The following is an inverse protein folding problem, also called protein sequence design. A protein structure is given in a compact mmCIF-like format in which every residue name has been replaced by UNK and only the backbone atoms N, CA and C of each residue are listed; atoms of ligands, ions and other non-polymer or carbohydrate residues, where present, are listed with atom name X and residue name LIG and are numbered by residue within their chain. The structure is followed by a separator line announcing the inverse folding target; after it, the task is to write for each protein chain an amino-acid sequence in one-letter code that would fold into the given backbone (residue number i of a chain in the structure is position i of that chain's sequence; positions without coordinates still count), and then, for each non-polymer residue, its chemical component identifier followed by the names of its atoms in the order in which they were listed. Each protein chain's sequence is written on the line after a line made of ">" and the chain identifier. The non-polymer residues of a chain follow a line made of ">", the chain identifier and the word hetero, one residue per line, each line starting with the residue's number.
data_IF_033741803419
#
_entry.id   IF_033741803419
#
_cell.length_a   1.000
_cell.length_b   1.000
_cell.length_c   1.000
_cell.angle_alpha   90.00
_cell.angle_beta   90.00
_cell.angle_gamma   90.00
#
_symmetry.space_group_name_H-M   'P 1'
#
loop_
_entity.id
_entity.type
_entity.pdbx_description
1 polymer ?
#
# COMPACT_ATOMS: atom_id res chain seq x y z
N UNK A 1 -2.04 -35.62 -1.85
CA UNK A 1 -3.03 -35.30 -2.75
C UNK A 1 -2.62 -33.98 -3.36
N UNK A 2 -3.28 -33.60 -4.80
CA UNK A 2 -2.52 -32.74 -5.75
C UNK A 2 -3.51 -31.05 -5.54
N UNK A 3 -4.43 -31.42 -4.40
CA UNK A 3 -5.22 -29.93 -4.26
C UNK A 3 -5.33 -30.40 -2.85
N UNK A 4 -5.55 -28.84 -2.35
CA UNK A 4 -6.47 -28.30 -0.83
C UNK A 4 -7.49 -28.71 -0.79
N UNK A 5 -8.16 -29.10 0.18
CA UNK A 5 -9.32 -29.35 0.92
C UNK A 5 -10.72 -28.13 0.56
N UNK A 6 -11.66 -28.19 0.88
CA UNK A 6 -12.61 -26.99 0.69
C UNK A 6 -13.64 -27.36 1.01
N UNK A 7 -14.63 -26.35 1.45
CA UNK A 7 -15.82 -27.00 2.04
C UNK A 7 -16.65 -27.67 1.16
N UNK A 8 -17.13 -28.87 1.85
CA UNK A 8 -18.30 -29.95 0.74
C UNK A 8 -17.16 -30.78 0.24
N UNK A 9 -15.72 -30.83 0.33
CA UNK A 9 -15.19 -32.49 0.06
C UNK A 9 -15.25 -33.11 0.88
N UNK A 10 -15.13 -34.54 0.94
CA UNK A 10 -14.88 -35.46 1.64
C UNK A 10 -13.88 -35.30 2.90
N UNK A 11 -12.69 -34.77 2.91
CA UNK A 11 -11.76 -34.38 3.54
C UNK A 11 -12.04 -33.09 4.37
N UNK A 12 -12.97 -32.52 3.82
CA UNK A 12 -13.27 -31.10 4.07
C UNK A 12 -13.37 -31.23 6.28
N UNK A 13 -13.06 -30.70 7.41
CA UNK A 13 -12.67 -31.07 8.93
C UNK A 13 -14.34 -31.15 9.29
N UNK A 14 -14.70 -32.00 10.04
CA UNK A 14 -16.00 -31.64 10.62
C UNK A 14 -15.98 -30.60 11.64
N UNK A 15 -17.66 -30.36 12.28
CA UNK A 15 -17.49 -29.29 13.07
C UNK A 15 -16.60 -29.09 14.52
N UNK A 16 -16.70 -30.71 14.94
CA UNK A 16 -15.87 -31.07 16.27
C UNK A 16 -14.17 -30.80 16.00
N UNK A 17 -14.00 -30.69 14.72
CA UNK A 17 -12.38 -30.11 14.64
C UNK A 17 -11.99 -28.67 14.81
N UNK A 18 -13.07 -28.06 14.04
CA UNK A 18 -13.20 -26.74 14.08
C UNK A 18 -13.52 -25.67 15.05
N UNK A 19 -14.44 -27.04 16.33
CA UNK A 19 -14.23 -26.27 17.56
C UNK A 19 -12.87 -26.63 18.27
N UNK A 20 -12.23 -27.47 17.93
CA UNK A 20 -10.70 -27.53 18.46
C UNK A 20 -10.01 -26.66 18.02
N UNK A 21 -10.02 -26.26 16.78
CA UNK A 21 -9.39 -25.08 16.50
C UNK A 21 -9.11 -23.71 16.75
N UNK A 22 -11.42 -23.74 17.25
CA UNK A 22 -11.80 -22.44 17.76
C UNK A 22 -11.36 -22.22 19.24
N UNK A 23 -11.13 -23.19 20.00
CA UNK A 23 -10.66 -23.42 21.88
C UNK A 23 -9.44 -23.01 21.33
N UNK A 24 -8.19 -23.38 20.35
CA UNK A 24 -7.05 -23.30 20.72
C UNK A 24 -6.47 -21.84 20.00
N UNK A 25 -7.46 -21.26 19.38
CA UNK A 25 -7.41 -19.56 19.46
C UNK A 25 -8.10 -19.23 20.14
N UNK A 26 -8.31 -19.36 21.37
CA UNK A 26 -9.49 -18.36 22.62
C UNK A 26 -10.72 -18.44 21.97
N UNK A 27 -11.66 -18.61 21.16
CA UNK A 27 -13.12 -18.42 20.69
C UNK A 27 -12.82 -17.33 19.93
N UNK A 28 -11.44 -17.38 19.12
CA UNK A 28 -11.61 -16.22 17.77
C UNK A 28 -11.60 -16.55 16.44
N UNK A 29 -12.26 -18.24 16.27
CA UNK A 29 -12.55 -18.49 15.04
C UNK A 29 -14.13 -17.71 14.39
N UNK A 30 -14.01 -17.09 13.62
CA UNK A 30 -15.20 -16.96 12.83
C UNK A 30 -15.51 -17.51 11.80
N UNK A 31 -16.84 -17.51 11.30
CA UNK A 31 -17.59 -18.44 10.21
C UNK A 31 -18.25 -17.30 9.66
N UNK A 32 -17.50 -16.02 8.77
CA UNK A 32 -18.07 -14.76 8.15
C UNK A 32 -19.23 -15.16 7.63
N UNK A 33 -20.48 -14.03 7.75
CA UNK A 33 -21.04 -13.87 6.49
C UNK A 33 -20.72 -12.52 5.32
N UNK A 34 -20.86 -12.50 4.20
CA UNK A 34 -20.37 -11.62 3.21
C UNK A 34 -20.96 -10.10 3.78
N UNK A 35 -19.97 -9.31 3.88
CA UNK A 35 -21.06 -7.98 4.52
C UNK A 35 -21.71 -7.42 3.43
N UNK A 36 -21.77 -7.63 2.07
CA UNK A 36 -23.19 -7.29 1.25
C UNK A 36 -24.44 -7.74 1.67
N UNK A 37 -24.69 -9.13 2.41
CA UNK A 37 -25.57 -9.89 2.55
C UNK A 37 -26.89 -9.13 3.27
N UNK A 38 -26.57 -7.95 4.17
CA UNK A 38 -27.54 -7.34 4.93
C UNK A 38 -27.98 -6.55 3.85
N UNK A 39 -27.84 -6.37 2.31
CA UNK A 39 -29.19 -5.85 1.59
C UNK A 39 -29.22 -6.99 0.72
N UNK A 40 -29.72 -8.03 0.86
CA UNK A 40 -30.54 -9.37 0.29
C UNK A 40 -31.50 -10.31 1.24
N UNK A 41 -32.58 -9.44 1.16
CA UNK A 41 -33.85 -10.37 1.74
C UNK A 41 -33.98 -11.94 1.83
N UNK A 42 -33.15 -12.56 0.81
CA UNK A 42 -32.81 -14.05 0.60
C UNK A 42 -31.80 -14.87 1.95
N UNK A 43 -31.31 -13.58 2.77
CA UNK A 43 -29.95 -13.98 3.54
C UNK A 43 -31.00 -13.72 4.87
N UNK A 44 -30.77 -14.47 6.44
CA UNK A 44 -30.44 -14.38 7.24
C UNK A 44 -30.04 -12.65 8.14
N UNK A 45 -29.07 -12.44 7.16
CA UNK A 45 -28.44 -11.36 8.23
C UNK A 45 -29.49 -9.99 7.05
N UNK A 46 -29.98 -10.35 6.48
CA UNK A 46 -31.11 -8.97 5.62
C UNK A 46 -31.80 -7.90 6.97
N UNK A 47 -31.31 -6.90 7.15
CA UNK A 47 -31.06 -5.56 7.76
C UNK A 47 -31.25 -4.51 6.89
N UNK A 48 -32.60 -4.04 6.62
CA UNK A 48 -32.74 -2.53 6.17
C UNK A 48 -31.60 -1.21 6.42
N UNK A 49 -31.88 -1.16 7.51
CA UNK A 49 -30.65 0.03 8.03
C UNK A 49 -29.20 -0.40 8.25
N UNK A 50 -28.86 -2.09 8.22
CA UNK A 50 -27.85 -2.48 8.05
C UNK A 50 -26.60 -2.16 6.53
N UNK A 51 -28.34 -2.63 5.97
CA UNK A 51 -28.00 -2.51 4.22
C UNK A 51 -26.97 -1.25 3.98
N UNK A 52 -28.05 0.30 4.78
CA UNK A 52 -27.66 1.79 4.65
C UNK A 52 -26.65 1.85 4.67
N UNK A 53 -26.19 1.24 6.29
CA UNK A 53 -24.46 2.05 6.57
C UNK A 53 -23.33 1.14 5.49
N UNK A 54 -23.64 -0.13 5.04
CA UNK A 54 -22.91 -0.49 4.24
C UNK A 54 -22.39 -0.21 3.33
N UNK A 55 -23.58 0.31 2.69
CA UNK A 55 -23.66 0.95 1.20
C UNK A 55 -22.87 2.67 1.35
N UNK A 56 -23.14 3.40 2.19
CA UNK A 56 -22.33 4.41 2.91
C UNK A 56 -20.83 4.23 3.43
N UNK A 57 -20.48 3.21 3.53
CA UNK A 57 -18.92 2.82 4.24
C UNK A 57 -18.81 1.82 2.69
N UNK A 58 -19.13 1.62 2.10
CA UNK A 58 -18.49 0.53 1.28
C UNK A 58 -17.66 1.33 0.34
N UNK A 59 -17.22 2.28 -0.02
CA UNK A 59 -16.28 3.16 -0.77
C UNK A 59 -15.00 3.65 0.12
N UNK A 60 -15.59 3.15 1.40
CA UNK A 60 -14.13 3.60 2.84
C UNK A 60 -13.39 2.37 2.59
N UNK A 61 -12.08 2.40 2.08
CA UNK A 61 -10.72 1.39 2.86
C UNK A 61 -10.87 1.30 4.56
N UNK A 62 -11.32 1.71 5.49
CA UNK A 62 -11.80 1.98 6.86
C UNK A 62 -12.52 0.60 6.84
N UNK A 63 -13.58 0.88 5.99
CA UNK A 63 -14.60 -0.34 6.26
C UNK A 63 -13.91 -1.66 6.32
N UNK A 64 -13.14 -1.87 5.04
CA UNK A 64 -12.73 -3.20 4.43
C UNK A 64 -11.90 -3.67 5.69
N UNK A 65 -11.15 -2.40 6.06
CA UNK A 65 -9.84 -3.04 6.70
C UNK A 65 -10.24 -3.43 8.17
N UNK A 66 -11.49 -3.01 8.67
CA UNK A 66 -12.19 -3.66 9.83
C UNK A 66 -13.09 -4.54 9.41
N UNK A 67 -13.43 -5.39 8.57
CA UNK A 67 -14.32 -6.48 8.57
C UNK A 67 -13.17 -7.34 7.93
N UNK A 68 -13.52 -8.54 8.35
CA UNK A 68 -12.41 -10.18 8.74
C UNK A 68 -12.49 -10.59 7.26
N UNK A 69 -13.68 -10.44 6.38
CA UNK A 69 -13.55 -11.21 4.42
C UNK A 69 -14.04 -9.99 3.41
N UNK A 70 -14.45 -8.47 4.11
CA UNK A 70 -14.13 -7.76 2.86
C UNK A 70 -12.57 -7.13 2.29
N UNK A 71 -12.69 -6.44 1.53
CA UNK A 71 -11.27 -6.10 0.54
C UNK A 71 -11.47 -4.89 -0.06
N UNK A 72 -10.75 -4.06 -0.20
CA UNK A 72 -10.94 -2.69 -1.50
C UNK A 72 -11.29 -3.19 -2.77
N UNK A 73 -11.09 -3.93 -3.37
CA UNK A 73 -11.51 -3.92 -4.27
C UNK A 73 -12.63 -5.42 -4.83
N UNK A 74 -13.82 -5.09 -5.44
CA UNK A 74 -14.33 -6.18 -5.61
C UNK A 74 -14.61 -7.52 -6.23
N UNK A 75 -13.36 -7.31 -7.38
CA UNK A 75 -12.95 -7.90 -8.42
C UNK A 75 -12.33 -9.60 -7.58
N UNK A 76 -11.50 -8.76 -6.17
CA UNK A 76 -11.56 -10.52 -5.67
C UNK A 76 -12.49 -10.87 -4.79
N UNK A 77 -13.47 -10.67 -4.64
CA UNK A 77 -14.62 -11.34 -4.04
C UNK A 77 -15.31 -11.76 -5.33
N UNK A 78 -15.10 -11.75 -6.57
CA UNK A 78 -15.79 -11.87 -7.71
C UNK A 78 -17.01 -11.15 -7.80
N UNK A 79 -17.41 -10.05 -6.63
CA UNK A 79 -18.95 -9.57 -6.99
C UNK A 79 -19.71 -10.53 -6.78
N UNK A 80 -19.13 -11.17 -5.78
CA UNK A 80 -20.16 -12.42 -5.67
C UNK A 80 -21.49 -12.42 -4.33
N UNK A 81 -21.36 -10.85 -3.59
CA UNK A 81 -22.01 -10.43 -2.96
C UNK A 81 -22.27 -8.73 -2.48
N UNK A 82 -22.60 -7.76 -3.55
CA UNK A 82 -22.30 -6.55 -3.47
C UNK A 82 -23.20 -6.08 -2.37
N UNK A 83 -23.15 -4.60 -1.63
CA UNK A 83 -24.15 -4.44 -0.89
C UNK A 83 -25.73 -3.37 -1.65
N UNK A 84 -25.68 -4.54 -2.52
CA UNK A 84 -27.48 -3.96 -3.65
C UNK A 84 -28.32 -4.90 -3.63
N UNK A 85 -29.43 -4.76 -2.96
CA UNK A 85 -30.73 -5.74 -3.50
C UNK A 85 -30.98 -6.13 -5.01
N UNK A 86 -30.36 -4.97 -5.54
CA UNK A 86 -30.96 -5.57 -7.02
C UNK A 86 -30.05 -6.56 -7.39
N UNK A 87 -28.58 -6.90 -6.42
CA UNK A 87 -27.94 -7.76 -7.27
C UNK A 87 -28.17 -9.24 -6.56
N UNK A 88 -27.10 -10.38 -6.87
CA UNK A 88 -27.35 -11.86 -6.19
C UNK A 88 -26.57 -11.84 -5.23
N UNK A 89 -26.37 -12.77 -4.03
CA UNK A 89 -25.41 -12.54 -3.00
C UNK A 89 -25.41 -14.21 -2.71
N UNK A 90 -23.92 -14.50 -2.61
CA UNK A 90 -23.68 -15.37 -2.52
C UNK A 90 -22.22 -15.53 -1.70
N UNK A 91 -21.71 -16.36 -0.81
CA UNK A 91 -20.76 -16.37 -0.12
C UNK A 91 -19.15 -17.44 -0.75
N UNK A 92 -19.83 -17.60 -1.79
CA UNK A 92 -18.88 -18.19 -2.67
C UNK A 92 -17.33 -17.81 -3.06
N UNK A 93 -17.98 -16.07 -2.84
CA UNK A 93 -15.96 -15.23 -2.96
C UNK A 93 -15.21 -15.34 -1.92
N UNK A 94 -15.82 -15.72 -0.85
CA UNK A 94 -15.17 -15.58 0.64
C UNK A 94 -14.33 -16.36 1.26
N UNK A 95 -13.36 -16.09 2.04
CA UNK A 95 -12.84 -17.32 3.13
C UNK A 95 -14.18 -18.01 3.56
N UNK A 96 -14.20 -19.30 4.30
CA UNK A 96 -14.92 -19.76 4.83
C UNK A 96 -14.47 -20.01 6.42
N UNK A 97 -13.58 -19.84 6.45
CA UNK A 97 -13.40 -19.11 8.44
C UNK A 97 -12.53 -17.93 8.34
N UNK A 98 -12.25 -17.78 9.30
CA UNK A 98 -11.47 -16.25 9.90
C UNK A 98 -10.89 -16.74 11.10
N UNK A 99 -9.82 -16.73 11.83
CA UNK A 99 -8.97 -16.43 12.52
C UNK A 99 -8.95 -14.70 12.63
N UNK A 100 -9.77 -14.50 13.96
CA UNK A 100 -8.79 -13.22 14.41
C UNK A 100 -7.91 -13.14 15.10
N UNK A 101 -6.35 -12.94 15.06
CA UNK A 101 -5.67 -13.38 15.59
C UNK A 101 -5.88 -11.73 16.34
N UNK A 102 -4.51 -11.96 17.66
CA UNK A 102 -4.27 -10.92 18.77
C UNK A 102 -2.93 -11.41 19.31
N UNK A 103 -2.72 -12.56 19.01
CA UNK A 103 -1.66 -12.83 19.38
C UNK A 103 -0.59 -13.91 18.10
N UNK A 104 0.86 -14.20 18.44
CA UNK A 104 1.11 -15.10 17.51
C UNK A 104 1.18 -16.85 17.50
N UNK A 105 0.72 -17.06 19.13
CA UNK A 105 0.18 -17.92 19.14
C UNK A 105 -1.29 -18.75 18.50
N UNK A 106 -2.51 -17.77 18.53
CA UNK A 106 -3.34 -17.90 17.27
C UNK A 106 -2.62 -18.12 15.62
N UNK A 107 -1.97 -17.50 15.39
CA UNK A 107 -1.28 -17.30 14.20
C UNK A 107 -1.04 -18.62 14.09
N UNK A 108 -0.08 -19.32 14.48
CA UNK A 108 0.32 -20.58 14.86
C UNK A 108 -0.31 -21.47 14.99
N UNK A 109 -1.67 -21.56 15.22
CA UNK A 109 -2.62 -22.61 15.37
C UNK A 109 -3.07 -22.71 14.40
N UNK A 110 -3.52 -21.25 13.60
CA UNK A 110 -4.05 -21.61 12.19
C UNK A 110 -3.08 -21.95 11.19
N UNK A 111 -1.76 -22.22 11.21
CA UNK A 111 -0.98 -22.58 10.55
C UNK A 111 -0.95 -23.67 10.52
N UNK A 112 -0.88 -24.22 11.30
CA UNK A 112 -0.88 -25.77 11.82
C UNK A 112 -2.06 -26.48 11.18
N UNK A 113 -3.38 -25.71 12.22
CA UNK A 113 -4.43 -26.22 11.19
C UNK A 113 -4.61 -26.49 9.73
N UNK A 114 -3.86 -25.33 9.26
CA UNK A 114 -4.29 -25.30 7.51
C UNK A 114 -3.44 -26.34 7.02
N UNK A 115 -2.49 -26.58 7.85
CA UNK A 115 -1.18 -27.58 7.38
C UNK A 115 -1.55 -28.89 7.58
N UNK A 116 -2.46 -29.13 8.58
CA UNK A 116 -2.71 -30.50 9.28
C UNK A 116 -3.94 -31.16 8.26
N UNK A 117 -4.69 -29.92 7.95
CA UNK A 117 -5.89 -30.41 7.32
C UNK A 117 -6.04 -29.95 5.52
N UNK A 118 -4.48 -29.91 5.09
CA UNK A 118 -4.33 -29.33 3.98
C UNK A 118 -5.50 -28.37 3.16
N UNK A 119 -6.05 -27.32 4.04
CA UNK A 119 -6.74 -26.47 3.57
C UNK A 119 -5.78 -24.66 2.88
N UNK A 120 -6.37 -24.52 2.14
CA UNK A 120 -6.02 -23.20 1.68
C UNK A 120 -5.90 -21.98 2.97
N UNK A 121 -4.52 -21.68 3.10
CA UNK A 121 -4.64 -20.29 4.15
C UNK A 121 -3.99 -19.20 3.40
N UNK A 122 -4.88 -18.48 4.19
CA UNK A 122 -4.55 -16.74 3.39
C UNK A 122 -4.61 -15.45 4.51
N UNK A 123 -3.86 -14.69 4.06
CA UNK A 123 -3.32 -14.00 5.26
C UNK A 123 -3.75 -12.51 5.18
N UNK A 124 -4.82 -11.97 5.75
CA UNK A 124 -5.33 -10.40 5.89
C UNK A 124 -4.97 -9.49 6.72
N UNK A 125 -4.63 -8.64 6.24
CA UNK A 125 -4.43 -7.30 7.78
C UNK A 125 -5.33 -6.39 7.08
N UNK A 126 -5.42 -5.51 6.39
CA UNK A 126 -6.61 -3.94 6.03
C UNK A 126 -7.41 -4.61 5.00
N UNK A 127 -6.73 -5.94 4.07
CA UNK A 127 -7.61 -5.85 2.61
C UNK A 127 -7.45 -5.12 1.71
N UNK A 128 -6.41 -4.05 1.57
CA UNK A 128 -6.10 -2.96 0.75
C UNK A 128 -5.19 -3.73 -0.66
N UNK A 129 -5.30 -4.97 -0.45
CA UNK A 129 -4.52 -5.50 -2.12
C UNK A 129 -5.16 -5.79 -3.18
N UNK A 130 -4.18 -5.19 -4.43
CA UNK A 130 -4.61 -4.66 -5.34
C UNK A 130 -4.12 -5.71 -6.37
N UNK A 131 -3.98 -7.22 -5.89
CA UNK A 131 -3.70 -7.84 -6.76
C UNK A 131 -4.24 -9.56 -5.93
N UNK A 132 -5.72 -8.84 -4.93
CA UNK A 132 -6.15 -10.21 -4.34
C UNK A 132 -5.29 -11.41 -3.53
N UNK A 133 -4.29 -10.57 -2.85
CA UNK A 133 -3.39 -11.95 -2.13
C UNK A 133 -3.45 -12.05 -0.56
N UNK A 134 -4.66 -11.26 -0.38
CA UNK A 134 -5.64 -11.25 0.92
C UNK A 134 -6.73 -12.10 0.66
N UNK A 135 -7.61 -12.35 -0.29
CA UNK A 135 -8.64 -12.94 -0.70
C UNK A 135 -8.51 -14.56 -0.91
N UNK A 136 -9.44 -15.54 -0.64
CA UNK A 136 -9.37 -16.41 -1.37
C UNK A 136 -10.23 -17.36 -1.12
N UNK A 137 -11.79 -17.84 -1.91
CA UNK A 137 -12.57 -18.19 -1.46
C UNK A 137 -12.58 -19.62 -1.13
N UNK A 138 -13.30 -19.97 -0.30
CA UNK A 138 -13.30 -21.34 0.56
C UNK A 138 -11.91 -21.61 1.76
N UNK A 139 -11.04 -20.28 1.83
CA UNK A 139 -9.95 -20.53 2.54
C UNK A 139 -9.89 -20.80 4.51
N UNK A 140 -9.17 -20.92 4.89
CA UNK A 140 -8.83 -20.46 6.06
C UNK A 140 -8.48 -19.27 5.99
N UNK A 141 -8.88 -17.82 6.58
CA UNK A 141 -7.94 -16.77 6.82
C UNK A 141 -7.45 -16.40 8.02
N UNK A 142 -5.87 -16.25 8.21
CA UNK A 142 -5.33 -15.66 9.32
C UNK A 142 -5.53 -14.08 9.24
N UNK A 143 -6.74 -13.28 9.81
CA UNK A 143 -6.90 -11.93 10.33
C UNK A 143 -6.11 -11.28 11.10
N UNK A 144 -4.58 -10.49 10.65
CA UNK A 144 -3.52 -9.59 11.52
C UNK A 144 -3.78 -8.54 11.91
N UNK A 145 -5.39 -7.72 11.69
CA UNK A 145 -5.68 -6.76 12.02
C UNK A 145 -5.55 -6.36 13.80
N UNK A 146 -5.74 -7.27 14.31
CA UNK A 146 -5.62 -7.12 15.67
C UNK A 146 -4.46 -7.60 16.41
N UNK A 147 -3.28 -7.62 15.75
CA UNK A 147 -1.91 -7.86 16.35
C UNK A 147 -1.68 -6.41 16.42
N UNK A 148 -2.34 -5.42 17.44
CA UNK A 148 -2.06 -4.00 17.71
C UNK A 148 -0.78 -4.59 19.03
N UNK A 149 -0.23 -3.02 18.93
CA UNK A 149 0.66 -2.70 20.02
C UNK A 149 2.10 -1.72 19.93
N UNK A 150 2.48 -1.29 20.25
CA UNK A 150 3.40 0.07 19.84
C UNK A 150 4.80 -0.07 20.70
N UNK A 151 6.13 -0.12 20.85
CA UNK A 151 7.03 0.21 21.45
C UNK A 151 8.18 1.14 21.20
N UNK A 152 8.33 2.22 21.61
CA UNK A 152 9.40 3.14 21.15
C UNK A 152 10.66 2.68 22.41
N UNK A 153 12.04 2.94 20.68
CA UNK A 153 13.19 2.41 21.27
C UNK A 153 14.57 4.21 21.05
N UNK A 154 14.64 4.84 22.10
CA UNK A 154 15.42 5.93 21.64
C UNK A 154 16.64 4.71 20.58
N UNK A 155 17.36 3.94 21.97
CA UNK A 155 18.44 3.06 21.45
C UNK A 155 17.89 1.28 21.21
N UNK A 156 17.55 0.86 20.02
CA UNK A 156 17.34 -0.72 19.60
C UNK A 156 18.50 -1.64 19.74
N UNK A 157 18.73 -2.68 20.48
CA UNK A 157 19.22 -3.94 20.13
C UNK A 157 18.72 -4.84 19.97
N UNK A 158 19.20 -5.21 18.42
CA UNK A 158 18.62 -6.43 17.76
C UNK A 158 18.91 -7.39 18.43
N UNK A 159 17.81 -8.33 18.39
CA UNK A 159 18.02 -9.75 19.49
C UNK A 159 19.44 -10.53 18.77
N UNK A 160 19.77 -11.21 19.32
CA UNK A 160 21.00 -12.43 19.13
C UNK A 160 22.18 -11.08 18.07
N UNK A 161 22.00 -10.15 18.31
CA UNK A 161 23.32 -9.48 17.40
C UNK A 161 24.19 -8.81 18.72
N UNK A 162 25.53 -8.87 18.64
CA UNK A 162 26.81 -8.25 19.00
C UNK A 162 27.23 -7.02 18.82
N UNK A 163 25.88 -6.26 18.86
CA UNK A 163 26.11 -4.89 18.65
C UNK A 163 24.58 -3.83 19.44
N UNK A 164 25.18 -2.92 19.47
CA UNK A 164 23.85 -1.78 19.49
C UNK A 164 23.46 -1.00 18.41
N UNK A 165 22.04 -0.69 18.10
CA UNK A 165 22.10 0.65 16.96
C UNK A 165 21.44 2.11 17.79
N UNK A 166 22.23 2.67 17.42
CA UNK A 166 22.61 4.37 17.67
C UNK A 166 21.29 5.12 16.43
N UNK A 167 20.33 4.23 16.94
CA UNK A 167 19.16 4.34 16.33
C UNK A 167 17.83 4.07 16.50
N UNK A 168 16.82 5.57 16.34
CA UNK A 168 15.62 5.49 17.04
C UNK A 168 14.94 4.91 16.06
N UNK A 169 13.81 3.46 17.31
CA UNK A 169 12.76 3.05 16.75
C UNK A 169 11.47 2.70 16.83
N UNK A 170 10.48 2.02 16.35
CA UNK A 170 9.68 1.60 17.17
C UNK A 170 9.10 -0.10 16.24
N UNK A 171 8.88 -0.20 17.46
CA UNK A 171 8.27 -2.08 17.29
C UNK A 171 6.71 -1.99 17.16
N UNK A 172 6.00 -1.80 16.05
CA UNK A 172 4.73 -2.21 16.11
C UNK A 172 4.01 -3.66 15.64
N UNK A 173 2.87 -3.84 16.38
CA UNK A 173 2.33 -5.10 15.81
C UNK A 173 1.65 -5.08 14.27
N UNK A 174 2.09 -6.60 13.46
CA UNK A 174 2.16 -6.87 12.30
C UNK A 174 1.13 -6.36 11.76
N UNK A 175 -0.40 -6.05 12.00
CA UNK A 175 -1.58 -5.73 12.03
C UNK A 175 -1.99 -3.86 12.31
N UNK A 176 -0.84 -3.02 12.57
CA UNK A 176 -0.79 -1.71 13.06
C UNK A 176 -1.20 -1.17 11.81
N UNK A 177 -1.57 -0.22 11.30
CA UNK A 177 -1.98 0.57 10.14
C UNK A 177 -1.34 1.62 10.21
N UNK A 178 -1.02 2.71 8.99
CA UNK A 178 0.18 4.04 8.77
C UNK A 178 -0.59 4.86 9.61
N UNK A 179 -2.10 5.22 10.21
CA UNK A 179 -2.52 6.01 10.95
C UNK A 179 -2.04 6.03 12.27
N UNK A 180 -1.91 4.49 12.59
CA UNK A 180 -1.81 4.86 14.08
C UNK A 180 -0.60 4.55 14.72
N UNK A 181 0.16 4.09 13.85
CA UNK A 181 1.67 4.81 13.94
C UNK A 181 2.13 6.38 13.49
N UNK A 182 1.74 6.59 12.55
CA UNK A 182 1.99 8.09 12.56
C UNK A 182 1.55 8.71 13.17
N UNK A 183 0.13 8.76 13.77
CA UNK A 183 -0.45 9.53 15.10
C UNK A 183 0.20 9.40 16.60
N UNK A 184 1.32 8.20 16.37
CA UNK A 184 1.69 8.17 17.88
C UNK A 184 3.52 8.36 17.60
N UNK A 185 3.57 8.35 16.71
CA UNK A 185 5.38 8.74 16.65
C UNK A 185 5.24 10.35 16.51
N UNK A 186 3.85 10.81 15.89
CA UNK A 186 3.91 12.38 16.13
C UNK A 186 4.22 13.20 17.29
N UNK A 187 3.67 12.47 18.34
CA UNK A 187 3.29 12.71 19.87
C UNK A 187 4.96 13.01 20.01
N UNK A 188 5.67 12.32 19.69
CA UNK A 188 7.53 12.84 20.02
C UNK A 188 8.40 13.07 19.19
N UNK A 189 6.92 14.56 17.76
CA UNK A 189 8.37 14.53 17.47
C UNK A 189 9.12 13.46 16.25
N UNK A 190 8.21 12.49 16.11
CA UNK A 190 8.76 11.27 15.37
C UNK A 190 8.26 11.25 14.05
N UNK A 191 8.92 10.28 12.88
CA UNK A 191 8.20 10.09 11.61
C UNK A 191 9.07 8.52 11.34
N UNK A 192 8.20 7.89 10.61
CA UNK A 192 8.42 6.65 10.00
C UNK A 192 8.16 6.95 8.00
N UNK A 193 9.30 5.84 7.38
CA UNK A 193 8.83 5.54 6.12
C UNK A 193 7.49 5.10 5.95
N UNK A 194 6.42 6.24 5.64
CA UNK A 194 5.39 4.90 5.16
C UNK A 194 4.19 5.90 4.11
N UNK A 195 3.07 4.69 3.63
CA UNK A 195 2.24 4.91 2.85
C UNK A 195 1.34 6.37 3.18
N UNK A 196 0.67 6.71 1.65
CA UNK A 196 -0.28 8.13 1.91
C UNK A 196 -1.32 7.76 2.42
N UNK A 197 -1.88 6.45 2.37
CA UNK A 197 -3.37 5.79 2.65
C UNK A 197 -3.37 5.48 4.09
N UNK A 198 -4.54 6.20 4.87
CA UNK A 198 -4.65 5.72 6.31
C UNK A 198 -4.97 4.36 6.89
N UNK A 199 -4.89 3.51 5.58
CA UNK A 199 -6.07 2.29 6.20
C UNK A 199 -4.79 1.27 5.51
N UNK A 200 -3.72 2.11 5.13
CA UNK A 200 -2.51 0.67 4.46
C UNK A 200 -2.16 -0.53 6.22
N UNK A 201 -1.87 -1.44 5.90
CA UNK A 201 -1.42 -2.22 7.25
C UNK A 201 0.05 -2.07 6.94
N UNK A 202 1.05 -1.56 7.77
CA UNK A 202 2.71 -1.95 7.90
C UNK A 202 3.03 -3.39 7.21
N UNK A 203 2.52 -4.57 7.70
CA UNK A 203 2.79 -5.95 7.12
C UNK A 203 2.87 -6.10 5.44
N UNK A 204 1.89 -5.90 4.73
CA UNK A 204 2.21 -6.24 3.60
C UNK A 204 2.72 -5.30 2.60
N UNK A 205 2.59 -3.84 3.61
CA UNK A 205 3.70 -3.04 3.06
C UNK A 205 5.24 -2.58 2.55
N UNK A 206 5.30 -3.23 3.63
CA UNK A 206 6.60 -3.37 3.58
C UNK A 206 7.57 -4.13 2.74
N UNK A 207 6.41 -5.35 2.56
CA UNK A 207 7.27 -6.98 2.04
C UNK A 207 7.18 -6.61 0.85
N UNK A 208 6.26 -5.64 -0.29
CA UNK A 208 6.90 -5.32 -1.51
C UNK A 208 7.41 -4.18 -1.42
N UNK A 209 8.08 -3.61 -1.01
CA UNK A 209 9.02 -2.51 -1.07
C UNK A 209 8.78 -1.12 -0.14
N UNK A 210 6.95 -0.69 -0.63
CA UNK A 210 6.97 0.14 0.08
C UNK A 210 7.24 1.79 0.18
N UNK A 211 6.42 2.87 -0.79
CA UNK A 211 6.57 4.36 -1.42
C UNK A 211 6.36 5.02 -0.30
N UNK A 212 7.30 6.04 -0.07
CA UNK A 212 6.38 7.35 0.64
C UNK A 212 6.81 8.37 -0.18
N UNK A 213 6.10 9.78 0.04
CA UNK A 213 7.44 11.45 -0.04
C UNK A 213 8.71 10.88 0.57
N UNK A 214 8.89 10.40 1.75
CA UNK A 214 10.24 10.32 2.57
C UNK A 214 11.13 9.30 1.49
N UNK A 215 10.67 8.61 0.73
CA UNK A 215 11.85 7.79 0.30
C UNK A 215 12.96 8.46 -0.51
N UNK A 216 12.65 9.41 -1.35
CA UNK A 216 13.66 9.90 -1.56
C UNK A 216 14.91 10.24 -1.08
N UNK A 217 14.81 10.32 0.30
CA UNK A 217 15.79 10.84 1.30
C UNK A 217 16.16 9.73 2.33
N UNK A 218 14.84 8.91 2.75
CA UNK A 218 15.10 7.93 3.43
C UNK A 218 15.06 6.71 3.27
N UNK A 219 14.72 6.07 1.80
CA UNK A 219 14.82 4.39 1.54
C UNK A 219 13.40 4.33 0.90
N UNK A 220 13.12 3.10 1.22
CA UNK A 220 11.98 2.34 1.18
C UNK A 220 11.52 2.27 2.40
N UNK A 221 10.30 1.52 2.23
CA UNK A 221 9.73 1.15 4.15
C UNK A 221 10.66 -0.30 4.45
N UNK A 222 10.90 -1.29 3.05
CA UNK A 222 11.49 -2.28 3.06
C UNK A 222 12.63 -2.39 3.38
N UNK A 223 14.09 -1.14 3.78
CA UNK A 223 14.78 -0.79 3.86
C UNK A 223 15.17 -0.20 5.55
N UNK A 224 14.31 0.21 5.72
CA UNK A 224 14.31 0.77 7.07
C UNK A 224 13.69 0.12 8.13
N UNK A 225 13.28 -1.86 7.86
CA UNK A 225 13.06 -2.89 8.58
C UNK A 225 14.46 -3.29 9.25
N UNK A 226 14.20 -3.20 10.82
CA UNK A 226 15.46 -3.77 11.31
C UNK A 226 15.12 -5.39 11.87
N UNK A 227 14.19 -5.34 12.31
CA UNK A 227 13.67 -6.85 12.98
C UNK A 227 12.07 -7.26 12.85
N UNK A 228 12.11 -8.60 12.35
CA UNK A 228 10.62 -9.07 12.53
C UNK A 228 10.46 -10.20 13.19
N UNK A 229 9.08 -10.12 13.57
CA UNK A 229 8.95 -11.66 14.36
C UNK A 229 7.43 -12.30 13.38
N UNK A 230 8.10 -13.30 13.47
CA UNK A 230 7.27 -14.18 12.25
C UNK A 230 7.14 -15.38 12.55
N UNK A 231 5.71 -15.85 12.37
CA UNK A 231 5.25 -17.36 12.58
C UNK A 231 5.55 -17.83 11.05
N UNK A 232 6.64 -18.92 10.91
CA UNK A 232 6.78 -19.48 9.51
C UNK A 232 6.02 -21.08 8.89
N UNK A 233 5.77 -20.99 7.52
CA UNK A 233 5.19 -22.21 7.65
C UNK A 233 5.06 -23.40 8.22
N UNK A 234 6.06 -23.97 8.77
CA UNK A 234 6.51 -24.59 9.99
C UNK A 234 5.77 -24.13 11.23
N UNK A 235 5.01 -23.06 11.28
CA UNK A 235 4.39 -23.13 12.85
C UNK A 235 5.45 -22.41 13.92
N UNK A 236 6.79 -22.34 13.86
CA UNK A 236 7.45 -21.78 14.40
C UNK A 236 7.69 -20.18 14.52
N UNK A 237 7.64 -19.50 16.02
CA UNK A 237 7.71 -18.18 16.09
C UNK A 237 9.19 -17.68 16.12
N UNK A 238 9.63 -17.32 15.09
CA UNK A 238 10.89 -16.92 14.93
C UNK A 238 11.59 -15.46 14.73
N UNK A 239 12.59 -15.19 15.02
CA UNK A 239 12.99 -13.51 14.97
C UNK A 239 13.60 -13.76 13.49
N UNK A 240 13.43 -12.64 12.57
CA UNK A 240 14.32 -12.46 11.65
C UNK A 240 14.95 -11.11 11.61
N UNK A 241 16.43 -10.78 11.76
CA UNK A 241 17.04 -9.29 11.74
C UNK A 241 18.56 -10.22 10.67
N UNK A 242 19.30 -9.39 10.61
CA UNK A 242 20.99 -9.27 10.06
C UNK A 242 21.81 -10.38 11.16
N UNK A 243 21.43 -10.79 12.38
CA UNK A 243 22.20 -11.81 12.84
C UNK A 243 21.83 -12.77 13.11
N UNK A 244 20.40 -12.89 12.50
CA UNK A 244 19.38 -14.46 13.01
C UNK A 244 18.28 -14.47 11.64
N UNK A 245 18.46 -15.62 11.39
CA UNK A 245 17.13 -16.01 9.87
C UNK A 245 17.52 -15.27 9.14
N UNK A 246 18.29 -14.88 8.57
CA UNK A 246 19.45 -13.49 7.65
C UNK A 246 18.83 -13.67 6.48
N UNK A 247 18.53 -14.92 5.98
CA UNK A 247 17.80 -15.04 4.38
C UNK A 247 16.09 -14.97 4.63
N UNK A 248 15.65 -15.32 5.79
CA UNK A 248 14.38 -14.84 5.83
C UNK A 248 13.98 -13.48 6.18
N UNK A 249 15.12 -12.70 6.58
CA UNK A 249 14.70 -11.15 6.50
C UNK A 249 15.07 -10.75 5.69
N UNK A 250 15.93 -11.32 4.54
CA UNK A 250 16.18 -10.53 3.27
C UNK A 250 15.20 -10.49 2.30
N UNK A 251 14.32 -11.75 2.44
CA UNK A 251 13.40 -12.38 1.38
C UNK A 251 12.00 -11.70 1.85
N UNK A 252 11.54 -11.57 3.49
CA UNK A 252 10.33 -10.33 3.30
C UNK A 252 10.43 -9.10 3.16
N UNK A 253 11.51 -8.40 2.96
CA UNK A 253 11.52 -6.99 2.99
C UNK A 253 11.97 -6.94 0.96
N UNK A 254 10.89 -7.56 0.81
CA UNK A 254 10.66 -6.70 -0.62
C UNK A 254 10.50 -8.03 -1.90
N UNK A 255 10.81 -9.32 -1.50
CA UNK A 255 10.34 -10.10 -2.01
C UNK A 255 8.35 -10.16 -2.01
N UNK A 256 7.85 -9.92 -1.65
CA UNK A 256 6.42 -10.05 -1.69
C UNK A 256 5.84 -10.39 -0.26
N UNK A 257 4.39 -9.64 0.14
CA UNK A 257 3.79 -10.67 1.08
C UNK A 257 3.40 -11.91 1.18
N UNK A 258 2.41 -12.70 2.47
CA UNK A 258 1.97 -13.73 1.84
C UNK A 258 2.54 -14.54 2.02
N UNK A 259 3.73 -15.39 1.52
CA UNK A 259 4.42 -16.15 0.88
C UNK A 259 5.91 -16.77 2.13
N UNK A 260 6.45 -16.02 2.82
CA UNK A 260 7.66 -16.36 3.69
C UNK A 260 7.23 -16.98 4.98
N UNK A 261 6.17 -16.31 5.29
CA UNK A 261 5.37 -16.44 7.12
C UNK A 261 4.44 -15.12 7.04
N UNK A 262 3.87 -15.13 8.60
CA UNK A 262 3.35 -13.73 9.11
C UNK A 262 3.71 -13.57 9.93
N UNK A 263 3.56 -12.32 9.51
CA UNK A 263 4.71 -11.17 10.21
C UNK A 263 3.46 -10.91 11.23
N UNK A 264 4.31 -11.05 12.86
CA UNK A 264 3.49 -10.55 13.96
C UNK A 264 4.01 -9.14 14.52
N UNK A 265 4.84 -8.71 14.43
CA UNK A 265 6.02 -7.41 14.78
C UNK A 265 6.76 -7.21 13.67
N UNK A 266 6.96 -5.96 13.67
CA UNK A 266 8.07 -5.60 12.90
C UNK A 266 8.69 -4.28 13.57
N UNK A 267 9.88 -3.85 13.81
CA UNK A 267 10.60 -2.67 14.22
C UNK A 267 11.19 -2.27 13.05
N UNK A 268 11.12 -0.88 12.74
CA UNK A 268 11.51 -0.17 12.14
C UNK A 268 11.81 1.13 12.64
N UNK A 269 12.65 1.90 11.84
CA UNK A 269 13.07 2.83 11.86
C UNK A 269 12.33 3.49 11.77
N UNK A 270 12.79 4.67 12.91
CA UNK A 270 12.33 6.45 12.95
C UNK A 270 13.07 7.84 12.92
N UNK A 271 12.34 8.43 12.53
CA UNK A 271 13.21 10.08 12.39
C UNK A 271 12.99 10.58 12.78
N UNK A 272 13.68 12.12 13.34
CA UNK A 272 13.08 13.36 13.95
C UNK A 272 12.38 13.69 12.55
N UNK A 273 10.94 14.08 12.52
CA UNK A 273 10.03 14.72 11.81
C UNK A 273 10.08 15.64 11.45
N UNK A 274 10.74 15.97 10.14
CA UNK A 274 10.93 16.99 9.23
C UNK A 274 9.95 17.99 8.85
N UNK A 275 10.04 19.19 8.42
CA UNK A 275 9.68 20.05 7.56
C UNK A 275 9.17 19.79 6.65
N UNK A 276 7.88 20.17 5.87
CA UNK A 276 7.20 19.40 4.52
C UNK A 276 7.39 20.92 3.73
N UNK A 277 7.62 21.27 2.83
CA UNK A 277 7.37 22.02 1.55
C UNK A 277 6.32 21.62 0.58
N UNK A 278 5.56 21.77 0.23
CA UNK A 278 4.19 20.97 -0.68
C UNK A 278 3.93 22.04 -1.43
N UNK A 279 4.13 21.87 -2.62
CA UNK A 279 3.76 22.55 -3.95
C UNK A 279 2.55 21.54 -4.74
N UNK A 280 1.24 21.79 -4.71
CA UNK A 280 0.25 21.54 -5.53
C UNK A 280 0.20 22.04 -6.76
N UNK A 281 -0.43 21.37 -7.94
CA UNK A 281 -0.73 22.41 -9.15
C UNK A 281 -1.92 21.29 -9.82
N UNK A 282 -2.72 21.99 -10.49
CA UNK A 282 -3.60 21.79 -11.31
C UNK A 282 -3.73 22.28 -12.71
N UNK A 283 -3.27 21.80 -13.48
CA UNK A 283 -3.24 22.07 -14.98
C UNK A 283 -4.46 21.76 -16.29
N UNK A 284 -5.42 22.33 -15.97
CA UNK A 284 -6.12 22.47 -17.47
C UNK A 284 -5.91 22.31 -18.94
N UNK A 285 -5.71 21.36 -20.05
CA UNK A 285 -5.32 21.47 -21.37
C UNK A 285 -7.06 21.51 -22.03
N UNK A 286 -6.45 22.40 -22.85
CA UNK A 286 -7.72 22.26 -23.99
C UNK A 286 -7.88 21.03 -25.26
N UNK A 287 -6.65 20.41 -25.18
CA UNK A 287 -7.00 18.99 -25.57
C UNK A 287 -5.78 17.95 -25.25
N UNK A 288 -5.92 16.82 -25.61
CA UNK A 288 -5.23 15.71 -25.18
C UNK A 288 -3.42 15.80 -25.67
N UNK A 289 -3.08 16.72 -26.66
CA UNK A 289 -1.63 16.85 -27.06
C UNK A 289 -0.93 17.37 -26.56
N UNK A 290 -1.62 18.60 -26.27
CA UNK A 290 -1.19 19.58 -25.39
C UNK A 290 -0.93 18.49 -23.88
N UNK A 291 -2.04 17.75 -23.25
CA UNK A 291 -1.22 17.29 -21.89
C UNK A 291 -0.24 16.22 -22.45
N UNK A 292 -0.39 15.25 -23.47
CA UNK A 292 1.16 14.85 -23.38
C UNK A 292 2.09 15.44 -23.46
N UNK A 293 2.29 16.55 -24.33
CA UNK A 293 3.69 17.52 -24.38
C UNK A 293 3.61 17.72 -22.88
N UNK A 294 2.84 18.33 -22.22
CA UNK A 294 3.55 18.84 -20.91
C UNK A 294 3.75 17.97 -19.65
N UNK A 295 3.26 16.85 -19.85
CA UNK A 295 3.45 15.64 -19.15
C UNK A 295 5.25 14.90 -19.59
N UNK A 296 5.10 14.85 -21.00
CA UNK A 296 6.23 14.51 -21.13
C UNK A 296 7.62 15.12 -21.43
N UNK A 297 7.58 16.69 -20.86
CA UNK A 297 8.09 18.02 -20.85
C UNK A 297 8.46 17.86 -19.30
N UNK A 298 7.27 17.71 -18.47
CA UNK A 298 7.83 17.49 -16.83
C UNK A 298 8.55 15.91 -16.63
N UNK A 299 8.18 15.00 -17.18
CA UNK A 299 8.76 13.42 -16.85
C UNK A 299 10.28 14.11 -17.18
N UNK A 300 10.97 14.80 -18.55
CA UNK A 300 12.09 14.92 -18.52
C UNK A 300 12.89 15.25 -17.52
N UNK A 301 12.30 16.49 -16.67
CA UNK A 301 12.89 17.37 -15.30
C UNK A 301 13.22 16.03 -14.12
N UNK A 302 11.83 15.08 -13.97
CA UNK A 302 12.07 14.16 -13.13
C UNK A 302 13.06 13.90 -12.21
N UNK A 303 14.45 13.30 -13.27
CA UNK A 303 15.24 13.01 -12.81
C UNK A 303 15.95 14.01 -11.82
N UNK A 304 16.12 15.33 -11.93
CA UNK A 304 16.57 16.46 -11.73
C UNK A 304 15.97 16.80 -10.23
N UNK A 305 14.55 16.69 -10.28
CA UNK A 305 13.72 16.40 -8.88
C UNK A 305 14.03 15.38 -7.80
N UNK A 306 14.13 14.43 -8.74
CA UNK A 306 14.53 13.25 -7.57
C UNK A 306 15.76 13.20 -7.30
N UNK A 307 17.22 13.44 -7.70
CA UNK A 307 18.46 14.00 -7.67
C UNK A 307 18.42 15.17 -6.43
N UNK A 308 17.58 15.93 -6.37
CA UNK A 308 17.19 16.93 -5.06
C UNK A 308 16.77 16.37 -4.04
N UNK A 309 16.20 15.27 -4.07
CA UNK A 309 15.36 14.80 -2.73
C UNK A 309 13.75 15.09 -3.03
N UNK A 310 13.75 15.56 -3.87
CA UNK A 310 11.79 15.70 -4.20
C UNK A 310 11.49 14.71 -4.77
N UNK A 311 10.36 14.62 -3.84
CA UNK A 311 9.12 13.21 -3.87
C UNK A 311 7.89 13.94 -4.31
N UNK A 312 6.86 12.87 -4.73
CA UNK A 312 5.76 13.38 -5.05
C UNK A 312 4.73 12.68 -5.87
N UNK A 313 4.06 13.07 -6.66
CA UNK A 313 2.88 12.07 -7.08
C UNK A 313 2.67 13.23 -8.42
N UNK A 314 2.83 12.25 -10.14
CA UNK A 314 2.00 13.22 -11.33
C UNK A 314 1.18 12.92 -11.52
N UNK A 315 0.09 12.84 -12.08
CA UNK A 315 -1.23 12.19 -12.63
C UNK A 315 -1.68 13.33 -13.96
N UNK A 316 -1.51 12.06 -15.30
CA UNK A 316 -2.04 13.00 -16.10
C UNK A 316 -3.45 12.28 -16.98
N UNK A 317 -4.76 12.85 -16.97
CA UNK A 317 -5.96 12.36 -17.18
C UNK A 317 -6.37 12.90 -18.57
N UNK A 318 -6.74 11.74 -19.62
CA UNK A 318 -6.97 12.18 -21.04
C UNK A 318 -8.47 13.09 -20.97
N UNK A 319 -9.07 13.20 -21.65
CA UNK A 319 -10.32 13.88 -21.82
C UNK A 319 -11.67 12.90 -21.63
N UNK A 320 -11.33 11.97 -21.75
CA UNK A 320 -12.56 10.59 -21.66
C UNK A 320 -11.82 9.74 -20.10
N UNK A 321 -10.96 10.41 -19.61
CA UNK A 321 -11.05 9.51 -18.33
C UNK A 321 -12.04 9.55 -17.51
N UNK A 322 -12.05 8.27 -16.86
CA UNK A 322 -12.97 8.31 -16.05
C UNK A 322 -12.91 8.54 -14.19
N UNK A 323 -12.07 9.43 -14.08
CA UNK A 323 -11.62 9.26 -12.89
C UNK A 323 -11.10 10.75 -12.80
N UNK A 324 -11.19 11.43 -13.70
CA UNK A 324 -11.25 13.04 -13.70
C UNK A 324 -12.45 14.04 -14.74
N UNK A 325 -13.31 14.66 -14.22
CA UNK A 325 -14.08 15.06 -15.31
C UNK A 325 -14.23 16.44 -15.54
N UNK A 326 -14.03 16.85 -16.81
CA UNK A 326 -13.93 18.13 -16.71
C UNK A 326 -12.62 18.46 -18.32
N UNK A 327 -12.31 17.34 -18.91
CA UNK A 327 -11.34 17.73 -19.53
C UNK A 327 -10.10 16.82 -19.48
N UNK A 328 -8.80 17.13 -20.31
CA UNK A 328 -7.77 16.99 -20.01
C UNK A 328 -7.20 17.38 -19.02
N UNK A 329 -6.55 16.84 -18.20
CA UNK A 329 -5.29 17.44 -16.69
C UNK A 329 -4.15 17.35 -16.29
N UNK A 330 -3.54 17.65 -16.05
CA UNK A 330 -2.03 17.40 -15.46
C UNK A 330 -1.96 18.33 -14.07
N UNK A 331 -1.97 17.01 -13.35
CA UNK A 331 -1.74 17.06 -11.75
C UNK A 331 -0.42 16.79 -10.99
N UNK A 332 -0.44 17.70 -10.03
CA UNK A 332 1.31 17.38 -9.33
C UNK A 332 0.82 17.98 -8.03
N UNK A 333 1.60 16.80 -7.35
CA UNK A 333 2.46 17.29 -6.04
C UNK A 333 3.21 17.04 -5.66
N UNK A 334 4.17 18.06 -5.60
CA UNK A 334 5.32 17.90 -5.39
C UNK A 334 5.61 17.66 -3.64
N UNK A 335 6.88 17.80 -3.15
CA UNK A 335 6.72 17.90 -1.46
C UNK A 335 8.83 17.33 -1.35
N UNK A 336 9.54 18.40 -0.91
CA UNK A 336 10.29 18.70 -0.32
C UNK A 336 10.57 18.58 1.29
N UNK A 337 11.56 17.32 1.34
CA UNK A 337 11.53 17.17 2.67
C UNK A 337 12.91 18.16 3.11
N UNK A 338 12.71 19.09 4.72
CA UNK A 338 13.59 19.99 4.71
C UNK A 338 13.73 21.65 3.99
N UNK A 339 12.74 21.34 3.37
CA UNK A 339 12.74 22.54 2.07
C UNK A 339 11.00 22.75 2.10
N UNK A 340 11.44 24.27 1.65
CA UNK A 340 10.48 25.24 1.63
C UNK A 340 9.32 25.10 0.35
N UNK A 341 8.19 24.81 0.07
CA UNK A 341 7.16 25.01 -0.59
C UNK A 341 7.58 25.94 -2.14
N UNK A 342 8.36 27.12 -1.58
CA UNK A 342 8.74 28.55 -2.57
C UNK A 342 10.33 27.42 -3.15
N UNK A 343 11.04 26.76 -2.13
CA UNK A 343 12.10 26.24 -3.11
C UNK A 343 11.74 24.90 -3.80
N UNK A 344 10.77 24.39 -3.72
CA UNK A 344 10.10 23.26 -4.73
C UNK A 344 9.68 23.71 -6.04
N UNK A 345 9.01 24.63 -5.66
CA UNK A 345 8.95 25.71 -6.99
C UNK A 345 9.69 25.95 -7.51
N UNK A 346 10.61 26.79 -6.97
CA UNK A 346 11.91 27.53 -7.76
C UNK A 346 13.14 26.46 -8.22
N UNK A 347 12.81 25.36 -7.60
CA UNK A 347 13.22 24.13 -8.43
C UNK A 347 13.43 23.80 -9.82
N UNK A 348 11.55 23.86 -9.89
CA UNK A 348 11.37 23.03 -11.07
C UNK A 348 11.33 24.12 -12.38
N UNK A 349 11.13 25.68 -11.95
CA UNK A 349 11.51 26.66 -12.50
C UNK A 349 12.67 26.62 -12.87
N UNK A 350 14.08 26.56 -12.40
CA UNK A 350 15.45 26.20 -12.65
C UNK A 350 15.72 25.03 -13.55
N UNK A 351 14.95 24.17 -14.03
CA UNK A 351 15.44 23.06 -15.08
C UNK A 351 14.69 23.96 -16.27
N UNK A 352 15.41 23.08 -17.17
CA UNK A 352 15.29 23.31 -18.89
C UNK A 352 14.01 23.53 -19.65
N UNK A 353 12.97 23.60 -18.66
CA UNK A 353 11.24 23.36 -19.14
C UNK A 353 10.66 24.83 -18.13
N UNK A 354 11.39 25.14 -17.34
CA UNK A 354 10.92 26.19 -16.68
C UNK A 354 10.14 27.57 -17.58
N UNK A 355 11.19 27.79 -18.13
CA UNK A 355 10.21 28.93 -18.97
C UNK A 355 9.11 28.48 -19.96
N UNK A 356 9.11 27.50 -20.26
CA UNK A 356 8.05 26.75 -20.77
C UNK A 356 6.95 26.44 -20.19
N UNK A 357 6.93 25.79 -18.56
CA UNK A 357 5.90 25.75 -17.82
C UNK A 357 5.25 26.84 -17.14
N UNK A 358 6.46 28.25 -17.02
CA UNK A 358 5.49 29.26 -16.66
C UNK A 358 4.78 30.07 -17.60
N UNK A 359 5.21 29.99 -18.97
CA UNK A 359 4.38 30.33 -20.32
C UNK A 359 2.94 29.67 -20.40
N UNK A 360 2.93 28.10 -19.81
CA UNK A 360 1.75 26.75 -20.12
C UNK A 360 0.78 27.14 -18.91
N UNK A 361 1.31 28.14 -17.44
CA UNK A 361 0.61 28.23 -16.29
C UNK A 361 0.03 29.23 -16.51
N UNK A 362 0.79 30.69 -17.10
CA UNK A 362 -0.28 31.92 -17.57
C UNK A 362 -1.50 31.32 -18.77
N UNK A 363 -0.89 30.81 -19.45
CA UNK A 363 -1.78 30.24 -20.77
C UNK A 363 -3.29 29.95 -20.59
N UNK A 364 -3.05 29.11 -18.89
CA UNK A 364 -3.92 27.99 -18.46
C UNK A 364 -4.71 28.64 -17.29
N UNK A 365 -4.21 30.20 -16.95
CA UNK A 365 -4.75 29.99 -15.63
C UNK A 365 -4.58 29.67 -14.65
N UNK A 366 -3.29 28.54 -14.82
CA UNK A 366 -3.24 27.74 -13.11
C UNK A 366 -2.34 28.58 -12.29
N UNK A 367 -2.05 28.10 -10.88
CA UNK A 367 -1.69 28.52 -9.93
C UNK A 367 -1.13 27.13 -9.36
N UNK A 368 0.47 27.48 -9.00
CA UNK A 368 0.95 26.46 -7.95
C UNK A 368 0.02 26.86 -6.22
N UNK A 369 -0.69 25.83 -5.94
CA UNK A 369 -0.91 26.11 -4.09
C UNK A 369 0.63 25.72 -3.23
N UNK A 370 0.95 26.76 -2.65
CA UNK A 370 2.43 26.62 -1.97
C UNK A 370 2.11 26.51 -0.60
N UNK A 371 2.04 25.53 0.68
CA UNK A 371 2.64 25.06 1.70
C UNK A 371 3.59 24.34 2.33
N UNK A 372 3.79 25.14 3.24
CA UNK A 372 5.04 24.52 4.42
C UNK A 372 4.03 23.98 5.54
N UNK A 373 4.47 22.84 6.19
CA UNK A 373 4.07 22.52 7.74
C UNK A 373 5.76 22.48 8.58
N UNK A 374 4.97 22.31 9.41
CA UNK A 374 5.73 22.10 10.77
C UNK A 374 6.32 20.59 11.02
N UNK A 375 5.67 20.10 10.50
CA UNK A 375 6.02 17.98 10.48
C UNK A 375 5.45 17.40 9.26
N UNK A 376 6.27 16.24 9.34
CA UNK A 376 5.56 14.85 8.20
C UNK A 376 3.93 14.85 8.58
N UNK A 377 3.77 14.56 9.49
CA UNK A 377 2.41 13.85 10.19
C UNK A 377 1.32 15.17 9.92
N UNK A 378 1.71 16.94 10.18
CA UNK A 378 1.33 17.56 9.58
C UNK A 378 0.34 17.77 7.71
N UNK A 379 1.60 17.46 7.44
CA UNK A 379 1.50 17.56 5.81
C UNK A 379 0.78 16.27 5.75
N UNK A 380 1.09 15.01 6.23
CA UNK A 380 0.60 13.66 5.38
C UNK A 380 -1.20 14.23 6.19
N UNK A 381 -1.66 14.43 7.34
CA UNK A 381 -3.61 14.72 7.92
C UNK A 381 -4.00 15.31 6.37
N UNK A 382 -3.39 16.73 5.57
CA UNK A 382 -4.10 17.87 4.96
C UNK A 382 -3.60 16.71 3.66
N UNK A 383 -3.02 15.50 3.13
CA UNK A 383 -2.28 14.95 2.11
C UNK A 383 -3.01 13.69 2.02
N UNK A 384 -3.60 12.75 3.39
CA UNK A 384 -4.04 11.68 3.06
C UNK A 384 -4.71 11.25 1.63
N UNK A 385 -4.31 10.04 1.54
CA UNK A 385 -5.01 9.34 0.30
C UNK A 385 -7.13 9.11 0.42
N UNK A 386 -7.58 9.73 -0.23
CA UNK A 386 -8.99 9.39 -0.23
C UNK A 386 -9.70 8.59 -1.07
N UNK A 387 -8.97 8.35 -1.93
CA UNK A 387 -9.74 7.53 -3.23
C UNK A 387 -10.62 6.62 -2.75
N UNK A 388 -11.72 6.58 -3.46
CA UNK A 388 -12.78 5.79 -3.07
C UNK A 388 -12.11 4.60 -3.10
N UNK A 389 -12.89 3.29 -2.83
CA UNK A 389 -12.74 2.00 -2.55
C UNK A 389 -13.99 1.32 -3.41
N UNK A 390 -14.13 0.02 -3.23
CA UNK A 390 -15.58 -0.52 -3.17
C UNK A 390 -15.78 -1.08 -4.77
N UNK A 391 -15.04 -0.78 -5.55
CA UNK A 391 -14.75 -1.33 -7.45
C UNK A 391 -14.06 -2.06 -7.27
N UNK A 392 -14.03 -2.46 -8.93
CA UNK A 392 -13.43 -3.12 -9.66
C UNK A 392 -11.78 -2.45 -10.01
N UNK A 393 -11.03 -3.15 -9.67
CA UNK A 393 -9.97 -2.56 -10.27
C UNK A 393 -8.64 -3.56 -10.83
N UNK A 394 -8.23 -3.12 -11.93
CA UNK A 394 -6.97 -3.59 -12.17
C UNK A 394 -6.08 -2.62 -12.92
N UNK A 395 -4.87 -2.91 -12.90
CA UNK A 395 -3.65 -2.12 -13.13
C UNK A 395 -2.58 -2.40 -13.35
N UNK A 396 -1.73 -2.41 -14.14
CA UNK A 396 -0.21 -2.23 -14.29
C UNK A 396 0.57 -1.26 -13.99
N UNK A 397 2.28 -1.77 -13.59
CA UNK A 397 2.94 -0.31 -13.46
C UNK A 397 4.45 -1.15 -13.86
N UNK A 398 5.75 -0.10 -13.75
CA UNK A 398 6.40 -0.13 -14.19
C UNK A 398 7.70 1.26 -13.58
N UNK A 399 8.66 0.69 -13.29
CA UNK A 399 9.64 1.95 -12.72
C UNK A 399 10.31 1.70 -13.94
N UNK A 400 10.64 3.81 -13.91
CA UNK A 400 11.30 4.26 -15.09
C UNK A 400 12.56 4.88 -14.19
N UNK A 401 13.55 4.56 -14.97
CA UNK A 401 14.60 5.32 -14.31
C UNK A 401 15.26 6.45 -15.45
N UNK A 402 16.23 7.16 -15.06
CA UNK A 402 16.87 7.86 -16.00
C UNK A 402 16.92 7.44 -17.37
N UNK A 403 17.19 6.28 -17.44
CA UNK A 403 17.87 5.99 -19.14
C UNK A 403 16.24 6.12 -19.51
N UNK A 404 15.23 5.21 -18.91
CA UNK A 404 14.16 5.16 -19.82
C UNK A 404 13.49 6.62 -20.07
N UNK A 405 13.62 7.97 -18.85
CA UNK A 405 13.16 9.05 -19.23
C UNK A 405 14.10 9.99 -20.37
N UNK A 406 15.32 9.55 -20.18
CA UNK A 406 16.38 10.29 -21.29
C UNK A 406 16.02 9.65 -22.69
N UNK A 407 14.87 9.21 -23.29
CA UNK A 407 14.57 8.78 -24.26
C UNK A 407 14.37 10.32 -25.30
N UNK A 408 14.39 9.83 -26.47
CA UNK A 408 14.14 11.24 -27.01
C UNK A 408 12.73 11.20 -26.49
N UNK A 409 12.07 12.64 -26.81
CA UNK A 409 11.18 13.35 -26.33
C UNK A 409 10.09 12.31 -27.22
N UNK A 410 9.51 12.38 -28.29
CA UNK A 410 8.31 11.83 -29.33
C UNK A 410 8.22 10.73 -28.51
N UNK A 411 9.32 9.53 -28.29
CA UNK A 411 9.32 7.97 -28.24
C UNK A 411 9.10 8.22 -26.40
N UNK A 412 9.48 8.68 -25.95
CA UNK A 412 8.74 8.50 -24.07
C UNK A 412 7.63 9.41 -24.48
N UNK A 413 7.21 10.25 -25.25
CA UNK A 413 5.44 10.71 -25.53
C UNK A 413 4.52 9.63 -25.88
N UNK A 414 5.28 9.34 -26.86
CA UNK A 414 4.68 7.70 -27.01
C UNK A 414 4.33 6.57 -26.46
N UNK A 415 5.45 6.29 -25.40
CA UNK A 415 5.12 5.71 -24.53
C UNK A 415 4.46 5.97 -23.27
N UNK A 416 4.36 7.04 -22.65
CA UNK A 416 3.34 7.29 -21.94
C UNK A 416 2.22 7.70 -22.08
N UNK A 417 1.84 8.17 -23.74
CA UNK A 417 0.74 8.02 -24.11
C UNK A 417 -0.37 7.05 -23.98
N UNK A 418 0.53 5.68 -24.45
CA UNK A 418 0.20 4.10 -24.61
C UNK A 418 0.15 3.77 -23.38
N UNK A 419 0.78 3.87 -21.78
CA UNK A 419 0.80 3.92 -21.07
C UNK A 419 -0.29 4.15 -20.45
N UNK A 420 -0.88 5.52 -20.69
CA UNK A 420 -2.13 6.33 -19.95
C UNK A 420 -3.41 5.21 -20.43
N UNK A 421 -3.50 5.24 -21.66
CA UNK A 421 -4.90 4.32 -22.22
C UNK A 421 -5.67 5.65 -22.44
N UNK A 422 -7.34 5.32 -22.12
CA UNK A 422 -8.11 6.02 -21.93
C UNK A 422 -8.15 6.56 -20.38
N UNK A 423 -7.68 5.86 -19.99
CA UNK A 423 -7.94 5.93 -17.82
C UNK A 423 -7.12 7.02 -17.46
N UNK A 424 -5.54 7.16 -18.16
CA UNK A 424 -4.56 7.82 -17.77
C UNK A 424 -3.60 7.29 -16.92
N UNK A 425 -2.93 8.10 -16.06
CA UNK A 425 -1.94 7.38 -15.07
C UNK A 425 -1.64 8.17 -14.03
N UNK A 426 -0.78 7.20 -13.01
CA UNK A 426 -0.09 8.09 -11.92
C UNK A 426 1.19 7.82 -12.02
N UNK A 427 2.28 8.69 -11.52
CA UNK A 427 3.83 8.73 -11.91
C UNK A 427 4.18 8.93 -10.40
N UNK A 428 4.57 7.78 -9.61
CA UNK A 428 4.77 8.27 -8.18
C UNK A 428 6.59 8.55 -8.28
N UNK A 429 6.70 9.70 -7.91
CA UNK A 429 7.88 10.00 -7.87
C UNK A 429 8.70 10.08 -6.27
N UNK A 430 8.68 8.65 -6.07
CA UNK A 430 9.10 7.71 -5.42
C UNK A 430 10.53 7.38 -4.97
N UNK A 431 11.29 7.56 -5.47
CA UNK A 431 12.96 7.25 -5.75
C UNK A 431 14.04 8.58 -5.79
N UNK A 432 14.82 8.58 -4.83
CA UNK A 432 16.02 9.53 -4.89
C UNK A 432 17.28 8.63 -4.27
N UNK A 433 18.36 10.00 -3.53
CA UNK A 433 19.58 8.98 -3.32
C UNK A 433 19.56 8.14 -2.52
N UNK A 434 17.73 8.38 -1.33
CA UNK A 434 17.78 7.65 -0.17
C UNK A 434 17.23 6.53 -1.18
N UNK A 435 16.87 5.94 -2.30
CA UNK A 435 16.43 4.66 -2.59
C UNK A 435 18.03 4.22 -3.83
N UNK A 436 18.36 4.74 -4.10
CA UNK A 436 19.57 4.55 -5.16
C UNK A 436 20.79 3.91 -3.91
N UNK A 437 20.84 4.98 -3.32
CA UNK A 437 22.38 4.57 -2.32
C UNK A 437 21.85 3.90 -1.21
N UNK A 438 20.51 3.27 -0.98
CA UNK A 438 20.24 2.38 0.24
C UNK A 438 21.44 1.54 0.47
N UNK A 439 21.37 1.32 1.56
CA UNK A 439 22.58 0.32 2.23
C UNK A 439 21.54 -0.73 3.09
N UNK A 440 20.46 -1.58 2.82
CA UNK A 440 20.01 -1.90 4.01
C UNK A 440 20.39 -2.84 5.22
N UNK A 441 20.31 -3.18 5.90
CA UNK A 441 21.18 -4.14 7.24
C UNK A 441 21.16 -5.43 6.74
N UNK A 442 22.07 -6.10 7.24
CA UNK A 442 21.92 -7.60 6.91
C UNK A 442 22.42 -7.92 5.11
N UNK A 443 23.29 -7.14 4.70
CA UNK A 443 24.01 -7.08 3.61
C UNK A 443 23.33 -7.10 1.85
N UNK A 444 21.58 -6.29 2.36
CA UNK A 444 20.55 -5.79 1.60
C UNK A 444 19.29 -6.32 1.64
N UNK A 445 18.31 -6.27 0.44
CA UNK A 445 17.12 -7.00 1.18
C UNK A 445 16.56 -7.46 -0.58
N UNK A 446 15.39 -8.04 -0.36
CA UNK A 446 14.36 -8.11 -1.54
C UNK A 446 13.78 -7.45 -2.94
N UNK A 447 14.39 -6.16 -2.08
CA UNK A 447 13.40 -5.01 -3.00
C UNK A 447 13.94 -5.53 -4.37
N UNK A 448 13.42 -5.03 -5.78
CA UNK A 448 13.47 -5.30 -7.13
C UNK A 448 14.87 -4.58 -7.91
N UNK A 449 15.63 -5.04 -7.89
CA UNK A 449 17.16 -4.17 -8.18
C UNK A 449 16.84 -3.01 -9.16
N UNK A 450 15.84 -2.65 -9.74
CA UNK A 450 15.77 -1.49 -10.75
C UNK A 450 15.46 -0.73 -9.65
N UNK A 451 14.84 -0.56 -8.30
CA UNK A 451 14.84 0.85 -7.41
C UNK A 451 16.06 1.09 -7.31
N UNK A 452 17.00 0.30 -7.11
CA UNK A 452 18.71 1.04 -7.04
C UNK A 452 18.89 1.67 -8.61
N UNK A 453 18.62 0.76 -9.63
CA UNK A 453 19.09 1.44 -10.94
C UNK A 453 18.95 2.76 -11.74
N UNK A 454 19.15 3.82 -10.13
CA UNK A 454 18.39 5.06 -10.80
C UNK A 454 16.79 5.43 -11.63
N UNK A 455 15.97 4.51 -10.65
CA UNK A 455 14.65 4.60 -10.90
C UNK A 455 13.54 5.94 -10.41
N UNK A 456 13.14 6.83 -11.02
CA UNK A 456 12.90 8.45 -10.56
C UNK A 456 11.56 8.09 -10.76
N UNK A 457 10.53 7.43 -11.28
CA UNK A 457 9.37 7.54 -11.74
C UNK A 457 8.70 5.99 -11.65
N UNK A 458 8.07 5.66 -10.69
CA UNK A 458 7.34 4.40 -10.91
C UNK A 458 5.93 4.93 -11.02
N UNK A 459 5.67 4.37 -12.50
CA UNK A 459 4.63 4.75 -13.72
C UNK A 459 3.52 3.73 -13.11
N UNK A 460 2.38 3.95 -12.71
CA UNK A 460 1.24 3.46 -12.53
C UNK A 460 -0.15 3.48 -13.31
N UNK A 461 -0.45 2.77 -13.75
CA UNK A 461 -2.05 3.11 -15.20
C UNK A 461 -2.93 1.87 -14.12
N UNK A 462 -4.01 2.72 -14.03
CA UNK A 462 -5.42 2.12 -13.58
C UNK A 462 -6.35 1.88 -15.34
N UNK A 463 -6.89 0.84 -15.12
CA UNK A 463 -8.13 -0.02 -15.78
C UNK A 463 -8.75 0.18 -14.69
N UNK A 464 -10.42 0.83 -15.37
CA UNK A 464 -11.66 0.33 -14.83
C UNK A 464 -12.26 -0.52 -14.96
N UNK A 465 -12.84 -1.57 -14.69
CA UNK A 465 -13.94 -2.66 -15.11
C UNK A 465 -14.65 -2.18 -15.06
N UNK A 466 -15.52 -1.91 -16.14
CA UNK A 466 -16.90 -1.83 -16.28
C UNK A 466 -17.39 -3.21 -17.26
N UNK A 467 -17.97 -4.10 -15.89
CA UNK A 467 -18.86 -4.94 -16.14
C UNK A 467 -19.92 -4.87 -17.65
N UNK A 468 -19.78 -5.34 -18.76
CA UNK A 468 -20.38 -5.37 -19.83
C UNK A 468 -21.57 -6.63 -19.33
#
# INVERSE_FOLDING_TARGET
>A
MDCKNWPGSPFWPSMAVWDSLNASVSGRLIQPVPPGSVCHPSWSSYNEQACTSVQESWSRSEFHANDPISVDFNNWTNDTCLPSPLLSCSGAGYPAYVVNTTSPLHVKAAVDFAREHEIRLIVKASGHDYLGRSSAPGALSIWVRHLIGLEFHEDFQPMECDFDLDTSAVTVGGGMLMKDILGALHDRNLTAVSGASPDVAIGGYLTGGGHSVLSATQGLAADNVIQLEIVTPQGDIVTANECQNSDLFWAVRGGGGGTFGVITKATIRTFASPRIGSMALAIPLPINDLLWEATTKLFQVTPALASAGISGYIYAFPEDSPFFQGGPVLLLSLVGVDQSASQVLDMLRKTDVGTEFEELLNYTNAYPVLKDYDSHFAWWLDNVDKTPVGTNFMGASRLLNMEAIGQPFEKLKQALKTAAGSSGFNGILGAGPGVWDASPRGGGNAVHPAWRNHTVVHLENYGGLTCL
#
